data_IF_261109219605
#
_entry.id   IF_261109219605
#
_cell.length_a   1.000
_cell.length_b   1.000
_cell.length_c   1.000
_cell.angle_alpha   90.00
_cell.angle_beta   90.00
_cell.angle_gamma   90.00
#
_symmetry.space_group_name_H-M   'P 1'
#
loop_
_entity.id
_entity.type
_entity.pdbx_description
1 polymer ?
#
# COMPACT_ATOMS: atom_id res chain seq x y z
N UNK A 1 5.21 -10.43 17.52
CA UNK A 1 5.20 -9.59 16.46
C UNK A 1 3.40 -9.00 16.28
N UNK A 2 3.40 -8.18 15.75
CA UNK A 2 2.07 -8.15 15.16
C UNK A 2 1.56 -8.25 14.03
N UNK A 3 0.61 -8.85 13.34
CA UNK A 3 0.56 -9.56 12.12
C UNK A 3 -0.81 -9.01 11.54
N UNK A 4 -0.52 -8.86 10.05
CA UNK A 4 -1.82 -8.39 9.65
C UNK A 4 -3.29 -8.78 10.33
N UNK A 5 -4.63 -8.06 9.79
CA UNK A 5 -5.71 -8.38 10.75
C UNK A 5 -6.63 -7.96 9.05
N UNK A 6 -8.08 -8.60 8.82
CA UNK A 6 -8.81 -8.73 8.08
C UNK A 6 -9.86 -7.53 8.65
N UNK A 7 -10.01 -6.69 7.48
CA UNK A 7 -11.26 -5.82 7.77
C UNK A 7 -12.51 -6.17 8.24
N UNK A 8 -13.31 -5.56 9.26
CA UNK A 8 -14.38 -5.85 9.30
C UNK A 8 -15.44 -5.44 8.37
N UNK A 9 -16.33 -6.36 8.34
CA UNK A 9 -17.79 -5.82 7.09
C UNK A 9 -17.63 -5.85 5.68
N UNK A 10 -17.84 -5.28 5.03
CA UNK A 10 -17.86 -5.12 3.72
C UNK A 10 -16.62 -4.08 3.17
N UNK A 11 -15.51 -3.63 4.03
CA UNK A 11 -14.66 -2.90 3.76
C UNK A 11 -13.59 -3.57 3.20
N UNK A 12 -13.05 -3.18 2.41
CA UNK A 12 -11.79 -3.55 2.06
C UNK A 12 -10.05 -2.54 2.66
N UNK A 13 -9.01 -3.51 2.70
CA UNK A 13 -7.63 -3.08 3.03
C UNK A 13 -6.83 -3.14 2.04
N UNK A 14 -6.53 -1.56 1.85
CA UNK A 14 -5.00 -1.38 0.71
C UNK A 14 -3.88 -1.28 2.07
N UNK A 15 -3.14 -2.25 1.26
CA UNK A 15 -1.75 -2.38 1.71
C UNK A 15 -0.99 -1.76 1.03
N UNK A 16 0.17 -0.59 1.15
CA UNK A 16 1.06 -0.07 0.59
C UNK A 16 2.31 -0.11 1.17
N UNK A 17 3.48 -0.49 0.49
CA UNK A 17 5.24 -0.27 1.00
C UNK A 17 5.93 0.45 -0.23
N UNK A 18 7.04 0.75 -0.47
CA UNK A 18 8.00 0.96 -0.75
C UNK A 18 9.44 0.75 -0.48
N UNK A 19 10.00 0.31 -1.70
CA UNK A 19 11.07 -0.40 -1.59
C UNK A 19 12.18 0.74 -2.40
N UNK A 20 14.08 1.30 -2.03
CA UNK A 20 14.46 2.07 -2.90
C UNK A 20 15.83 0.39 -3.18
N UNK A 21 16.33 0.96 -4.24
CA UNK A 21 17.50 0.68 -4.74
C UNK A 21 18.15 1.34 -5.86
N UNK A 22 19.14 1.01 -6.48
CA UNK A 22 20.74 1.85 -6.65
C UNK A 22 19.90 2.44 -7.92
N UNK A 23 19.02 2.17 -9.04
CA UNK A 23 18.47 3.06 -10.23
C UNK A 23 16.69 3.16 -9.86
N UNK A 24 16.39 3.48 -8.81
CA UNK A 24 14.65 3.69 -8.48
C UNK A 24 14.27 3.36 -7.48
N UNK A 25 13.16 3.17 -7.75
CA UNK A 25 12.31 2.90 -6.49
C UNK A 25 10.95 1.79 -7.06
N UNK A 26 11.10 0.97 -5.38
CA UNK A 26 9.59 -0.39 -6.00
C UNK A 26 8.25 0.21 -5.30
N UNK A 27 7.28 -0.21 -5.99
CA UNK A 27 6.26 -0.06 -5.48
C UNK A 27 5.10 -1.60 -5.42
N UNK A 28 4.90 -1.36 -3.98
CA UNK A 28 4.28 -3.00 -3.92
C UNK A 28 2.71 -2.07 -2.90
N UNK A 29 1.26 -2.25 -3.71
CA UNK A 29 -0.09 -2.48 -3.41
C UNK A 29 -0.55 -3.74 -2.72
N UNK A 30 -1.48 -4.23 -2.11
CA UNK A 30 -2.38 -5.37 -2.37
C UNK A 30 -3.96 -5.35 -1.79
N UNK A 31 -5.03 -5.11 -2.32
CA UNK A 31 -6.29 -4.78 -1.30
C UNK A 31 -6.54 -6.32 -1.22
N UNK A 32 -7.17 -6.20 0.12
CA UNK A 32 -7.79 -7.99 0.46
C UNK A 32 -8.75 -7.44 1.26
N UNK A 33 -9.85 -8.70 1.15
CA UNK A 33 -11.26 -8.42 1.59
C UNK A 33 -11.45 -8.93 3.23
N UNK A 34 -12.37 -9.02 4.03
CA UNK A 34 -12.62 -9.46 5.06
C UNK A 34 -12.70 -11.26 4.84
N UNK A 35 -12.87 -12.10 4.10
CA UNK A 35 -12.18 -13.26 3.95
C UNK A 35 -11.01 -13.28 3.85
N UNK A 36 -9.77 -12.10 4.13
CA UNK A 36 -8.72 -12.52 3.82
C UNK A 36 -8.11 -12.84 2.40
N UNK A 37 -9.07 -12.93 1.19
CA UNK A 37 -8.83 -12.82 -0.37
C UNK A 37 -7.77 -11.41 -1.08
N UNK A 38 -7.40 -12.10 -1.79
CA UNK A 38 -6.67 -10.99 -2.52
C UNK A 38 -7.46 -10.64 -3.80
N UNK A 39 -7.94 -9.42 -3.39
CA UNK A 39 -8.82 -8.91 -4.60
C UNK A 39 -8.16 -8.23 -5.81
N UNK A 40 -6.92 -7.16 -5.38
CA UNK A 40 -6.21 -7.20 -6.75
C UNK A 40 -4.30 -6.71 -6.12
N UNK A 41 -3.54 -7.04 -6.40
CA UNK A 41 -2.27 -6.63 -5.76
C UNK A 41 -1.34 -5.82 -7.00
N UNK A 42 -0.16 -5.28 -7.00
CA UNK A 42 0.44 -4.26 -7.68
C UNK A 42 1.45 -4.45 -7.43
N UNK A 43 2.52 -4.91 -8.68
CA UNK A 43 4.24 -4.50 -8.17
C UNK A 43 4.60 -3.44 -9.30
N UNK A 44 5.28 -2.24 -9.17
CA UNK A 44 5.60 -1.66 -9.78
C UNK A 44 7.16 -1.02 -9.79
N UNK A 45 7.87 -0.49 -11.14
CA UNK A 45 9.33 0.20 -10.64
C UNK A 45 8.44 1.63 -11.01
N UNK A 46 9.03 2.68 -9.89
CA UNK A 46 9.01 4.00 -9.76
C UNK A 46 10.70 4.59 -10.03
N UNK A 47 10.31 5.93 -9.95
CA UNK A 47 11.35 6.54 -10.25
C UNK A 47 12.58 6.54 -9.25
N UNK A 48 13.62 7.22 -9.28
CA UNK A 48 14.64 7.01 -8.16
C UNK A 48 14.25 8.35 -6.92
N UNK A 49 14.24 8.72 -5.76
CA UNK A 49 13.66 9.04 -4.84
C UNK A 49 14.44 9.58 -3.93
N UNK A 50 14.65 10.65 -2.79
CA UNK A 50 15.41 11.18 -1.97
C UNK A 50 15.77 10.55 -1.09
N UNK A 51 14.30 9.67 -0.31
CA UNK A 51 14.53 8.78 0.89
C UNK A 51 13.24 8.31 0.90
N UNK A 52 13.56 7.61 2.12
CA UNK A 52 12.40 6.69 2.66
C UNK A 52 10.85 7.08 2.36
N UNK A 53 10.69 8.37 2.84
CA UNK A 53 9.56 9.28 3.07
C UNK A 53 9.09 9.76 1.70
N UNK A 54 9.85 9.94 0.25
CA UNK A 54 9.12 9.98 -0.70
C UNK A 54 9.01 8.94 -1.44
N UNK A 55 9.76 7.45 -1.39
CA UNK A 55 9.28 6.37 -1.61
C UNK A 55 7.96 6.01 -1.59
N UNK A 56 7.42 6.10 -0.16
CA UNK A 56 6.14 5.67 0.91
C UNK A 56 5.34 6.38 0.36
N UNK A 57 5.47 8.30 0.34
CA UNK A 57 4.14 8.74 -0.17
C UNK A 57 4.43 8.74 -1.52
N UNK A 58 5.43 8.38 -2.58
CA UNK A 58 4.81 7.92 -4.00
C UNK A 58 3.85 6.67 -4.31
N UNK A 59 4.82 5.48 -3.33
CA UNK A 59 3.74 4.10 -3.12
C UNK A 59 2.28 4.67 -2.60
N UNK A 60 2.38 5.32 -1.71
CA UNK A 60 0.78 5.53 -1.22
C UNK A 60 -0.40 6.49 -2.38
N UNK A 61 0.21 7.36 -2.91
CA UNK A 61 -0.85 8.00 -4.04
C UNK A 61 -0.70 6.87 -5.02
N UNK A 62 0.55 6.15 -5.38
CA UNK A 62 -0.21 5.13 -6.60
C UNK A 62 -0.90 4.68 -6.29
N UNK A 63 -0.64 3.35 -5.16
CA UNK A 63 -1.77 2.80 -4.39
C UNK A 63 -3.18 3.25 -4.23
N UNK A 64 -3.18 4.17 -4.10
CA UNK A 64 -4.68 5.09 -3.92
C UNK A 64 -5.59 5.34 -5.76
N UNK A 65 -4.68 5.64 -6.83
CA UNK A 65 -4.52 5.68 -8.29
C UNK A 65 -5.04 4.51 -8.41
N UNK A 66 -4.40 3.15 -8.28
CA UNK A 66 -4.48 1.88 -8.48
C UNK A 66 -6.40 1.50 -7.81
N UNK A 67 -6.32 1.73 -6.89
CA UNK A 67 -7.45 1.17 -6.16
C UNK A 67 -8.55 1.87 -6.44
N UNK A 68 -8.59 2.90 -6.90
CA UNK A 68 -9.75 3.73 -7.58
C UNK A 68 -9.87 3.13 -9.32
N UNK A 69 -8.97 3.03 -9.72
CA UNK A 69 -8.87 2.43 -11.03
C UNK A 69 -9.45 1.09 -11.09
N UNK A 70 -9.35 0.23 -10.31
CA UNK A 70 -9.81 -0.84 -9.45
C UNK A 70 -11.22 -1.05 -9.58
N UNK A 71 -11.91 0.46 -8.74
CA UNK A 71 -13.59 0.33 -8.74
C UNK A 71 -13.66 0.48 -7.06
N UNK A 72 -12.37 0.61 -6.53
CA UNK A 72 -12.98 0.08 -4.99
C UNK A 72 -12.94 1.95 -4.56
N UNK A 73 -13.93 2.32 -3.49
CA UNK A 73 -14.35 3.26 -3.06
C UNK A 73 -14.37 3.18 -1.52
N UNK A 74 -14.15 2.35 -0.78
CA UNK A 74 -14.30 2.47 0.68
C UNK A 74 -13.50 1.70 1.30
N UNK A 75 -11.94 2.20 1.57
CA UNK A 75 -11.09 1.76 1.99
C UNK A 75 -10.42 1.83 3.41
N UNK A 76 -9.38 0.66 4.09
CA UNK A 76 -8.92 1.04 4.99
C UNK A 76 -7.58 1.19 4.69
N UNK A 77 -6.66 2.29 4.56
CA UNK A 77 -5.16 2.40 3.81
C UNK A 77 -4.62 2.04 4.55
N UNK A 78 -3.19 0.98 4.79
CA UNK A 78 -2.45 1.27 5.68
C UNK A 78 -1.07 0.93 5.25
N UNK A 79 0.14 1.53 5.77
CA UNK A 79 1.13 1.78 5.46
C UNK A 79 2.56 1.60 6.90
N UNK A 80 3.58 1.17 6.77
CA UNK A 80 4.54 1.04 7.96
C UNK A 80 5.41 2.28 8.12
N UNK A 81 5.20 3.60 7.30
CA UNK A 81 5.68 4.86 7.66
C UNK A 81 5.26 5.79 7.86
N UNK A 82 5.19 5.89 9.84
CA UNK A 82 3.94 7.28 10.47
C UNK A 82 4.60 8.17 9.84
N UNK A 83 5.71 9.22 9.57
CA UNK A 83 5.19 9.93 9.00
C UNK A 83 4.42 10.19 7.87
N UNK A 84 4.31 9.58 7.15
CA UNK A 84 3.72 9.35 5.12
C UNK A 84 2.05 9.08 6.26
N UNK A 85 2.04 8.30 6.77
CA UNK A 85 0.55 8.50 7.62
C UNK A 85 -0.07 9.62 8.21
N UNK A 86 1.02 9.82 8.97
CA UNK A 86 0.63 10.74 9.90
C UNK A 86 0.17 12.19 8.78
N UNK A 87 1.51 12.46 7.76
CA UNK A 87 0.96 13.51 6.99
C UNK A 87 -0.79 13.58 6.20
N UNK A 88 -0.82 12.37 5.42
CA UNK A 88 -1.97 11.84 4.67
C UNK A 88 -3.00 11.97 5.58
N UNK A 89 -3.25 11.60 7.18
CA UNK A 89 -4.45 11.87 7.83
C UNK A 89 -4.29 13.17 8.34
N UNK A 90 -3.64 14.41 8.10
CA UNK A 90 -3.94 15.61 8.58
C UNK A 90 -4.51 16.03 7.04
N UNK A 91 -5.79 17.36 8.25
CA UNK A 91 -6.50 18.02 7.49
C UNK A 91 -5.19 19.33 7.36
N UNK A 92 -4.06 19.49 7.77
CA UNK A 92 -3.66 20.91 7.64
C UNK A 92 -2.86 20.75 6.27
N UNK A 93 -2.72 22.02 5.47
CA UNK A 93 -1.33 22.05 4.70
C UNK A 93 -0.39 21.74 4.55
N UNK A 94 0.20 20.71 4.38
CA UNK A 94 2.11 20.47 4.22
C UNK A 94 2.59 21.12 3.25
N UNK A 95 3.50 21.90 3.58
CA UNK A 95 4.46 22.92 2.94
C UNK A 95 5.90 22.84 2.88
N UNK A 96 5.94 21.28 3.24
CA UNK A 96 7.54 20.46 2.94
C UNK A 96 7.37 20.40 1.53
N UNK A 97 9.02 19.64 0.85
CA UNK A 97 9.39 19.34 -0.25
C UNK A 97 8.38 18.48 -0.80
N UNK A 98 7.56 17.22 0.11
CA UNK A 98 6.27 16.26 -0.47
C UNK A 98 5.19 17.10 -0.60
N UNK A 99 4.96 18.53 -0.06
CA UNK A 99 3.55 18.79 -0.08
C UNK A 99 2.74 18.65 -1.14
N UNK A 100 3.13 18.98 -2.47
CA UNK A 100 2.66 18.45 -3.89
C UNK A 100 2.04 17.06 -3.93
N UNK A 101 2.74 16.02 -3.35
CA UNK A 101 2.14 14.59 -3.30
C UNK A 101 1.46 14.61 -2.39
N UNK A 102 1.68 15.49 -1.24
CA UNK A 102 0.44 14.80 0.37
C UNK A 102 -0.98 15.79 -0.68
N UNK A 103 -0.78 16.76 -1.17
CA UNK A 103 -2.21 17.51 -1.49
C UNK A 103 -2.68 16.24 -2.80
N UNK A 104 -2.10 16.15 -3.52
CA UNK A 104 -2.51 14.74 -4.54
C UNK A 104 -3.14 13.60 -3.84
N UNK A 105 -2.26 13.36 -2.76
CA UNK A 105 -3.03 12.11 -2.26
C UNK A 105 -4.24 12.46 -1.42
N UNK A 106 -4.44 13.55 -1.08
CA UNK A 106 -5.74 14.26 -0.28
C UNK A 106 -6.77 14.20 -1.38
N UNK A 107 -6.36 14.68 -2.63
CA UNK A 107 -7.27 15.10 -3.58
C UNK A 107 -7.97 13.33 -3.86
N UNK A 108 -7.26 12.22 -4.70
CA UNK A 108 -7.66 10.80 -4.41
C UNK A 108 -8.66 10.38 -3.63
N UNK A 109 -7.88 10.91 -2.34
CA UNK A 109 -8.40 10.39 -0.82
C UNK A 109 -9.96 10.92 -0.83
N UNK A 110 -10.11 12.04 -1.14
CA UNK A 110 -11.50 12.84 -1.51
C UNK A 110 -12.52 12.66 -2.22
N UNK A 111 -12.08 11.88 -2.93
CA UNK A 111 -12.92 11.05 -4.37
C UNK A 111 -13.44 9.97 -3.88
N UNK A 112 -12.97 9.16 -2.10
CA UNK A 112 -13.47 8.01 -2.04
C UNK A 112 -14.46 8.26 -1.65
N UNK A 113 -15.31 7.26 -1.02
CA UNK A 113 -17.22 7.35 -0.01
C UNK A 113 -16.48 7.14 0.89
N UNK A 114 -15.32 6.25 1.73
CA UNK A 114 -14.84 6.10 2.99
C UNK A 114 -13.50 5.62 2.15
N UNK A 115 -12.73 6.29 3.37
CA UNK A 115 -11.10 6.25 3.73
C UNK A 115 -10.43 6.50 5.05
N UNK A 116 -10.10 5.53 5.31
CA UNK A 116 -9.03 5.82 6.35
C UNK A 116 -7.08 5.49 6.41
N UNK A 117 -6.83 6.27 7.11
CA UNK A 117 -4.90 5.78 7.03
C UNK A 117 -4.52 5.65 8.60
N UNK A 118 -3.82 4.25 8.26
CA UNK A 118 -3.90 3.55 9.36
C UNK A 118 -1.98 3.14 9.36
N UNK A 119 -1.55 3.25 10.10
CA UNK A 119 -0.15 2.92 10.98
C UNK A 119 0.21 1.53 11.34
N UNK A 120 0.82 0.72 10.47
CA UNK A 120 0.61 -0.62 10.91
C UNK A 120 2.09 -0.66 11.06
N UNK A 121 2.71 -1.90 12.03
CA UNK A 121 3.89 -2.52 12.06
C UNK A 121 4.65 -3.22 10.98
N UNK A 122 5.48 -3.08 10.06
CA UNK A 122 6.45 -3.33 9.46
C UNK A 122 6.45 -4.69 9.60
N UNK A 123 6.20 -5.78 10.60
CA UNK A 123 5.69 -7.10 10.05
C UNK A 123 4.20 -7.47 10.06
N UNK A 124 3.46 -6.55 10.37
CA UNK A 124 1.48 -6.64 9.38
C UNK A 124 2.05 -6.33 8.06
N UNK A 125 2.75 -5.92 7.70
CA UNK A 125 2.74 -4.87 6.20
C UNK A 125 4.22 -6.28 4.87
N UNK A 126 4.00 -7.03 5.64
CA UNK A 126 4.62 -7.81 4.55
C UNK A 126 4.41 -8.41 3.28
N UNK A 127 3.25 -8.44 3.20
CA UNK A 127 3.13 -8.66 1.57
C UNK A 127 3.01 -7.39 0.75
N UNK A 128 2.48 -6.21 1.03
CA UNK A 128 2.90 -5.12 0.26
C UNK A 128 4.73 -4.80 -0.19
N UNK A 129 5.44 -5.28 1.36
CA UNK A 129 6.90 -5.24 1.01
C UNK A 129 7.16 -6.35 0.24
N UNK A 130 6.78 -7.39 0.10
CA UNK A 130 7.51 -8.28 -0.93
C UNK A 130 7.26 -7.52 -2.34
N UNK A 131 6.00 -7.05 -2.55
CA UNK A 131 5.73 -6.91 -3.73
C UNK A 131 6.80 -5.50 -4.44
N UNK A 132 6.81 -4.94 -2.67
CA UNK A 132 7.64 -3.20 -3.56
C UNK A 132 9.15 -4.24 -3.89
N UNK A 133 9.85 -4.98 -3.38
CA UNK A 133 10.97 -5.40 -3.57
C UNK A 133 11.15 -6.35 -5.01
N UNK A 134 9.68 -6.62 -5.03
CA UNK A 134 10.02 -7.66 -6.17
C UNK A 134 9.89 -6.55 -7.45
N UNK A 135 9.53 -5.05 -7.50
CA UNK A 135 9.80 -4.34 -8.48
C UNK A 135 11.10 -4.71 -9.26
N UNK A 136 12.59 -4.61 -8.32
CA UNK A 136 13.30 -4.42 -8.58
C UNK A 136 13.79 -5.24 -9.78
N UNK A 137 13.26 -6.35 -10.56
CA UNK A 137 13.26 -7.26 -11.30
C UNK A 137 12.18 -7.16 -12.47
N UNK A 138 11.32 -6.19 -12.30
CA UNK A 138 10.62 -6.39 -13.37
C UNK A 138 10.73 -5.13 -14.45
N UNK A 139 10.30 -5.23 -15.78
CA UNK A 139 10.77 -4.33 -16.58
C UNK A 139 9.08 -3.37 -17.26
N UNK A 140 8.60 -4.26 -16.84
CA UNK A 140 6.87 -3.72 -16.63
C UNK A 140 6.33 -3.63 -15.36
N UNK A 141 5.12 -3.16 -15.34
CA UNK A 141 4.07 -3.20 -13.70
C UNK A 141 3.38 -4.38 -14.09
N UNK A 142 2.84 -5.19 -12.57
CA UNK A 142 2.49 -6.72 -12.84
C UNK A 142 1.13 -6.57 -12.16
N UNK A 143 0.10 -6.79 -12.31
CA UNK A 143 -1.04 -6.34 -11.50
C UNK A 143 -2.17 -8.07 -11.47
N UNK A 144 -1.98 -8.79 -10.36
CA UNK A 144 -2.60 -9.84 -10.09
C UNK A 144 -4.01 -9.56 -9.51
N UNK A 145 -5.16 -10.07 -10.10
CA UNK A 145 -6.45 -9.89 -10.33
C UNK A 145 -6.70 -11.03 -9.84
N UNK A 146 -7.71 -11.15 -8.08
CA UNK A 146 -8.68 -12.46 -7.72
C UNK A 146 -7.46 -13.46 -7.66
N UNK A 147 -6.19 -13.32 -7.20
CA UNK A 147 -4.85 -14.42 -7.09
C UNK A 147 -3.68 -13.83 -6.39
N UNK A 148 -3.21 -14.75 -5.77
CA UNK A 148 -2.22 -14.51 -4.52
C UNK A 148 -1.02 -14.35 -5.24
N UNK A 149 -0.23 -13.03 -5.49
CA UNK A 149 0.71 -12.73 -6.18
C UNK A 149 2.13 -13.65 -5.36
N UNK A 150 2.57 -14.78 -6.66
CA UNK A 150 3.82 -15.63 -5.83
C UNK A 150 5.18 -14.54 -5.05
N UNK A 151 5.45 -13.56 -5.68
CA UNK A 151 6.33 -12.77 -5.04
C UNK A 151 6.27 -12.73 -3.24
N UNK A 152 4.90 -12.60 -2.75
CA UNK A 152 4.53 -12.89 -1.73
C UNK A 152 3.61 -13.54 -1.07
N UNK A 153 3.67 -14.72 -1.76
CA UNK A 153 2.17 -15.57 -1.07
C UNK A 153 3.25 -16.23 -0.07
N UNK A 154 4.09 -16.08 0.75
CA UNK A 154 4.50 -16.96 1.47
C UNK A 154 4.41 -15.73 2.93
N UNK A 155 4.48 -13.95 2.35
CA UNK A 155 3.66 -13.51 3.55
C UNK A 155 2.42 -13.68 3.41
N UNK A 156 1.38 -14.04 2.72
CA UNK A 156 0.02 -14.37 2.76
C UNK A 156 0.13 -15.57 3.55
N UNK A 157 0.39 -16.46 3.51
CA UNK A 157 0.32 -17.58 4.27
C UNK A 157 0.63 -17.51 5.48
N UNK A 158 1.28 -16.29 5.98
CA UNK A 158 2.07 -16.31 7.60
C UNK A 158 1.07 -15.39 8.09
N UNK A 159 0.25 -14.54 7.00
CA UNK A 159 -0.80 -13.75 8.03
C UNK A 159 -1.87 -14.64 7.98
N UNK A 160 -2.38 -15.38 7.57
CA UNK A 160 -3.91 -16.57 7.02
C UNK A 160 -3.53 -17.35 8.42
N UNK A 161 -2.24 -18.01 8.98
CA UNK A 161 -2.29 -18.86 9.69
C UNK A 161 -2.43 -18.93 11.35
N UNK A 162 -2.12 -17.42 11.14
CA UNK A 162 -2.27 -16.78 13.01
C UNK A 162 -3.48 -16.61 13.60
N UNK A 163 -4.73 -16.57 12.65
CA UNK A 163 -5.85 -16.69 12.88
C UNK A 163 -7.13 -17.75 13.95
N UNK A 164 -6.46 -18.79 13.25
CA UNK A 164 -6.39 -20.41 13.97
C UNK A 164 -5.70 -20.94 15.31
N UNK A 165 -5.23 -19.80 15.72
CA UNK A 165 -4.26 -19.92 17.18
C UNK A 165 -4.89 -19.48 17.81
#
# INVERSE_FOLDING_TARGET
MQNWKPPTGQLYKLNFDAATFENGSGIGAVIRNAAEEVMVALSARGAVVVDSEEAEALACRKALEFAIDAGFSELIVEGDNAMVIKAVSSSSPNWSRLGVIYDDIGCLAAGLRYVVFNCIRRSANSVAHSLAHYATVLDEKIVWLEDSPPPARDALYFDSFVING
#
